data_IF_450487043646
#
_entry.id   IF_450487043646
#
_cell.length_a   1.000
_cell.length_b   1.000
_cell.length_c   1.000
_cell.angle_alpha   90.00
_cell.angle_beta   90.00
_cell.angle_gamma   90.00
#
_symmetry.space_group_name_H-M   'P 1'
#
loop_
_entity.id
_entity.type
_entity.pdbx_description
1 polymer ?
#
# COMPACT_ATOMS: atom_id res chain seq x y z
N UNK A 1 -23.14 -17.37 -14.59
CA UNK A 1 -22.96 -15.84 -14.88
C UNK A 1 -21.76 -15.10 -15.09
N UNK A 2 -21.27 -13.94 -15.33
CA UNK A 2 -20.01 -13.81 -15.74
C UNK A 2 -19.93 -12.37 -14.67
N UNK A 3 -19.12 -12.93 -13.56
CA UNK A 3 -19.06 -11.59 -12.46
C UNK A 3 -17.79 -10.71 -13.25
N UNK A 4 -18.14 -9.53 -13.15
CA UNK A 4 -17.28 -8.33 -13.42
C UNK A 4 -16.26 -7.53 -11.83
N UNK A 5 -15.59 -7.24 -11.61
CA UNK A 5 -14.85 -6.94 -10.87
C UNK A 5 -14.81 -5.29 -10.88
N UNK A 6 -15.14 -4.57 -10.35
CA UNK A 6 -15.18 -3.50 -9.94
C UNK A 6 -14.22 -3.14 -9.53
N UNK A 7 -12.92 -2.19 -10.61
CA UNK A 7 -11.59 -2.44 -9.88
C UNK A 7 -11.34 -1.10 -9.25
N UNK A 8 -12.49 -0.15 -9.24
CA UNK A 8 -12.76 1.32 -8.29
C UNK A 8 -12.89 0.87 -6.58
N UNK A 9 -13.38 -0.81 -6.52
CA UNK A 9 -13.57 -0.90 -4.95
C UNK A 9 -12.24 -2.04 -4.52
N UNK A 10 -11.66 -1.84 -5.26
CA UNK A 10 -10.30 -2.88 -4.23
C UNK A 10 -9.40 -1.80 -3.78
N UNK A 11 -9.42 -0.22 -3.89
CA UNK A 11 -8.79 0.18 -2.57
C UNK A 11 -10.07 1.36 -1.95
N UNK A 12 -9.72 1.29 -0.41
CA UNK A 12 -10.81 1.66 -0.04
C UNK A 12 -9.86 2.60 0.81
N UNK A 13 -10.24 3.59 1.80
CA UNK A 13 -10.03 4.87 2.77
C UNK A 13 -11.00 4.51 3.56
N UNK A 14 -10.70 4.10 4.72
CA UNK A 14 -11.23 3.88 6.17
C UNK A 14 -10.36 5.20 7.35
N UNK A 15 -11.48 6.05 7.59
CA UNK A 15 -11.11 6.89 8.78
C UNK A 15 -10.75 5.70 10.39
N UNK A 16 -9.70 5.51 10.67
CA UNK A 16 -9.22 5.27 11.73
C UNK A 16 -8.46 3.91 11.62
N UNK A 17 -8.45 3.34 10.34
CA UNK A 17 -7.73 2.30 10.16
C UNK A 17 -6.25 2.62 8.88
N UNK A 18 -5.52 1.53 9.80
CA UNK A 18 -3.40 2.06 8.91
C UNK A 18 -3.70 3.75 8.72
N UNK A 19 -3.93 4.43 9.55
CA UNK A 19 -4.27 5.86 10.35
C UNK A 19 -4.74 6.68 8.68
N UNK A 20 -5.76 6.43 8.43
CA UNK A 20 -6.29 6.94 7.38
C UNK A 20 -6.29 7.13 5.76
N UNK A 21 -4.92 5.52 5.64
CA UNK A 21 -4.05 5.40 4.55
C UNK A 21 -5.16 4.87 3.57
N UNK A 22 -4.74 4.95 2.20
CA UNK A 22 -5.69 3.71 1.29
C UNK A 22 -4.99 2.78 1.64
N UNK A 23 -5.72 1.52 1.09
CA UNK A 23 -5.31 -0.01 1.80
C UNK A 23 -6.37 -0.55 0.37
N UNK A 24 -5.96 -1.75 0.11
CA UNK A 24 -6.46 -2.58 -0.46
C UNK A 24 -7.54 -3.18 0.27
N UNK A 25 -9.19 -3.22 -0.42
CA UNK A 25 -10.55 -3.48 0.48
C UNK A 25 -10.26 -5.33 0.75
N UNK A 26 -10.72 -5.42 1.76
CA UNK A 26 -10.54 -6.71 2.92
C UNK A 26 -9.10 -6.84 3.35
N UNK A 27 -8.41 -6.34 3.22
CA UNK A 27 -7.11 -6.33 3.81
C UNK A 27 -6.59 -4.69 4.50
N UNK A 28 -5.45 -5.69 5.20
CA UNK A 28 -5.04 -4.51 6.19
C UNK A 28 -3.32 -4.36 5.52
N UNK A 29 -3.22 -4.38 4.46
CA UNK A 29 -2.30 -4.16 3.23
C UNK A 29 -2.22 -2.38 2.93
N UNK A 30 -1.64 -1.50 3.40
CA UNK A 30 -1.62 -0.51 2.80
C UNK A 30 -1.19 0.00 1.09
N UNK A 31 -1.47 0.95 0.44
CA UNK A 31 -1.12 0.95 -0.51
C UNK A 31 0.11 1.44 -1.26
N UNK A 32 0.80 2.50 -0.11
CA UNK A 32 2.42 2.56 0.22
C UNK A 32 3.33 1.22 0.56
N UNK A 33 2.85 0.51 1.24
CA UNK A 33 3.52 -0.99 1.31
C UNK A 33 3.89 -1.51 -0.27
N UNK A 34 2.90 -1.57 -0.90
CA UNK A 34 2.75 -2.19 -2.03
C UNK A 34 3.91 -1.48 -3.08
N UNK A 35 3.79 -0.31 -3.14
CA UNK A 35 4.49 0.91 -3.70
C UNK A 35 5.58 0.38 -3.00
N UNK A 36 6.05 0.63 -2.20
CA UNK A 36 7.38 0.11 -1.61
C UNK A 36 8.20 -1.34 -1.83
N UNK A 37 6.91 -2.25 -2.19
CA UNK A 37 7.53 -3.54 -2.64
C UNK A 37 8.14 -3.32 -4.18
N UNK A 38 7.45 -2.79 -4.80
CA UNK A 38 7.27 -2.50 -5.83
C UNK A 38 8.95 -1.86 -6.33
N UNK A 39 8.75 -0.47 -5.55
CA UNK A 39 10.34 0.30 -6.03
C UNK A 39 11.32 -0.43 -5.28
N UNK A 40 11.56 -1.74 -4.33
CA UNK A 40 12.55 -2.99 -3.75
C UNK A 40 12.87 -3.53 -4.95
N UNK A 41 12.08 -3.77 -6.36
CA UNK A 41 12.17 -4.16 -7.83
C UNK A 41 10.93 -5.62 -7.37
N UNK A 42 10.60 -5.89 -6.49
CA UNK A 42 9.53 -6.92 -6.00
C UNK A 42 8.80 -6.71 -7.38
N UNK A 43 8.11 -8.03 -8.35
CA UNK A 43 7.57 -7.87 -9.20
C UNK A 43 5.78 -8.00 -8.79
N UNK A 44 4.84 -7.78 -9.09
CA UNK A 44 3.32 -8.11 -8.58
C UNK A 44 2.92 -9.48 -8.49
N UNK A 45 3.66 -10.49 -8.77
CA UNK A 45 3.63 -11.85 -8.89
C UNK A 45 3.99 -12.32 -7.36
N UNK A 46 5.23 -11.88 -7.40
CA UNK A 46 5.98 -12.42 -5.91
C UNK A 46 5.57 -11.81 -4.68
N UNK A 47 4.74 -10.50 -4.86
CA UNK A 47 3.96 -9.95 -3.74
C UNK A 47 2.60 -10.53 -3.68
N UNK A 48 1.98 -11.02 -4.33
CA UNK A 48 1.40 -12.02 -4.36
C UNK A 48 1.40 -13.48 -3.19
N UNK A 49 2.51 -14.23 -3.92
CA UNK A 49 3.30 -15.16 -3.16
C UNK A 49 3.65 -14.99 -1.67
N UNK A 50 3.69 -13.54 -1.34
CA UNK A 50 4.08 -13.46 -0.05
C UNK A 50 2.99 -12.84 0.72
N UNK A 51 2.32 -12.73 0.55
CA UNK A 51 0.84 -12.32 0.99
C UNK A 51 -0.76 -12.93 0.41
N UNK A 52 -1.10 -14.21 1.21
CA UNK A 52 -1.56 -15.46 1.03
C UNK A 52 -3.52 -14.82 0.84
N UNK A 53 -3.88 -15.09 -0.16
CA UNK A 53 -5.17 -14.53 -0.31
C UNK A 53 -5.26 -12.77 -1.26
N UNK A 54 -3.93 -12.54 -1.79
CA UNK A 54 -3.70 -11.41 -2.22
C UNK A 54 -4.00 -11.57 -3.82
N UNK A 55 -4.65 -10.87 -4.50
CA UNK A 55 -5.03 -10.69 -5.77
C UNK A 55 -4.31 -10.09 -6.87
N UNK A 56 -3.46 -10.43 -8.11
CA UNK A 56 -3.04 -9.99 -9.07
C UNK A 56 -3.60 -8.72 -9.11
N UNK A 57 -5.05 -8.62 -9.12
CA UNK A 57 -6.10 -7.04 -9.32
C UNK A 57 -6.05 -6.36 -8.33
N UNK A 58 -5.70 -6.68 -7.33
CA UNK A 58 -5.45 -5.74 -5.77
C UNK A 58 -3.99 -4.85 -6.01
N UNK A 59 -2.76 -6.01 -6.42
CA UNK A 59 -1.61 -5.79 -6.38
C UNK A 59 -1.64 -4.39 -7.69
N UNK A 60 -2.59 -4.50 -8.58
CA UNK A 60 -1.99 -4.01 -10.03
C UNK A 60 -3.34 -2.81 -9.62
N UNK A 61 -4.11 -2.74 -9.20
CA UNK A 61 -5.17 -1.89 -8.71
C UNK A 61 -4.31 -0.74 -7.78
N UNK A 62 -3.44 -1.59 -6.56
CA UNK A 62 -2.67 -0.77 -5.62
C UNK A 62 -1.51 -0.03 -6.45
N UNK A 63 -0.77 -0.52 -7.13
CA UNK A 63 0.10 0.26 -7.93
C UNK A 63 -0.59 1.62 -9.09
N UNK A 64 -1.51 0.98 -10.08
CA UNK A 64 -2.57 2.10 -10.60
C UNK A 64 -3.11 3.46 -9.35
N UNK A 65 -3.01 2.61 -8.24
CA UNK A 65 -3.58 4.40 -6.85
C UNK A 65 -2.61 4.96 -6.60
N UNK A 66 -1.20 4.56 -6.91
CA UNK A 66 0.09 4.76 -6.35
C UNK A 66 0.80 5.57 -7.70
N UNK A 67 1.02 5.11 -9.06
CA UNK A 67 0.72 6.15 -10.23
C UNK A 67 -0.23 7.41 -10.18
N UNK A 68 -1.19 7.37 -9.90
CA UNK A 68 -2.25 8.25 -9.96
C UNK A 68 -2.13 9.31 -9.06
N UNK A 69 -1.70 8.44 -7.89
CA UNK A 69 -1.69 9.72 -6.54
C UNK A 69 -0.43 9.70 -5.99
N UNK A 70 0.69 9.66 -7.09
CA UNK A 70 2.10 9.58 -6.42
C UNK A 70 2.54 10.24 -5.19
N UNK A 71 2.32 11.92 -5.56
CA UNK A 71 3.13 12.81 -4.49
C UNK A 71 2.17 12.60 -3.10
N UNK A 72 0.90 12.11 -2.84
CA UNK A 72 -0.08 11.78 -1.70
C UNK A 72 0.66 11.05 -1.32
N UNK A 73 0.90 9.72 -1.95
CA UNK A 73 1.69 8.51 -1.48
C UNK A 73 3.34 8.58 -0.65
N UNK A 74 3.72 9.12 -1.77
CA UNK A 74 5.14 9.48 -1.25
C UNK A 74 5.22 10.63 -0.20
N UNK A 75 4.42 11.59 0.19
CA UNK A 75 4.53 12.49 1.85
C UNK A 75 4.26 11.52 2.47
N UNK A 76 3.21 10.88 2.70
CA UNK A 76 3.04 8.91 3.48
C UNK A 76 4.46 8.84 3.92
N UNK A 77 5.15 8.58 2.62
CA UNK A 77 6.50 7.45 3.15
C UNK A 77 7.31 8.64 3.71
N UNK A 78 7.45 9.59 3.37
CA UNK A 78 8.51 10.79 4.33
C UNK A 78 8.21 10.90 5.35
N UNK A 79 7.06 11.18 6.18
CA UNK A 79 6.69 11.01 7.16
C UNK A 79 6.55 9.99 7.92
N UNK A 80 6.37 8.81 7.62
CA UNK A 80 7.18 7.87 8.55
C UNK A 80 8.21 7.37 8.43
N UNK A 81 8.58 7.61 7.21
CA UNK A 81 10.65 7.57 7.33
C UNK A 81 11.07 8.84 8.46
N UNK A 82 10.28 10.02 8.52
CA UNK A 82 10.95 10.41 9.53
C UNK A 82 10.68 10.72 11.05
N UNK A 83 9.30 9.72 11.17
CA UNK A 83 9.18 9.31 12.38
C UNK A 83 9.54 8.46 12.47
N UNK A 84 10.58 7.75 11.92
CA UNK A 84 11.04 6.34 12.49
C UNK A 84 12.70 6.85 12.92
N UNK A 85 13.12 7.76 11.66
CA UNK A 85 14.46 8.14 12.54
C UNK A 85 14.61 8.41 13.76
N UNK A 86 13.14 9.93 13.73
CA UNK A 86 12.90 10.54 14.89
C UNK A 86 13.52 9.39 16.21
N UNK A 87 12.38 8.29 16.29
CA UNK A 87 12.63 7.36 17.51
C UNK A 87 13.48 6.57 17.38
N UNK A 88 14.51 6.20 16.32
CA UNK A 88 15.85 5.78 16.32
C UNK A 88 16.60 6.30 17.17
N UNK A 89 16.83 7.71 16.63
CA UNK A 89 17.46 9.39 17.10
C UNK A 89 17.68 8.70 19.07
N UNK A 90 15.97 9.14 19.26
CA UNK A 90 15.90 8.85 20.33
C UNK A 90 16.29 8.00 21.66
N UNK A 91 16.36 6.52 20.86
CA UNK A 91 16.32 5.43 21.40
C UNK A 91 18.07 5.40 21.57
N UNK A 92 19.19 6.04 20.97
CA UNK A 92 20.21 6.20 21.27
C UNK A 92 21.11 7.09 22.01
N UNK A 93 20.55 8.09 22.74
CA UNK A 93 21.15 8.89 23.69
C UNK A 93 20.04 8.58 25.11
#
# INVERSE_FOLDING_TARGET
>A
MITTVDIGTLIVRTPGVCGGRPRIAGRRLSVQQIAVLSKQGLIPQEIVREYEGLTLAQVHAALAYYYANTEEIEAYLAQEKAEYDRKVAESIN
#
